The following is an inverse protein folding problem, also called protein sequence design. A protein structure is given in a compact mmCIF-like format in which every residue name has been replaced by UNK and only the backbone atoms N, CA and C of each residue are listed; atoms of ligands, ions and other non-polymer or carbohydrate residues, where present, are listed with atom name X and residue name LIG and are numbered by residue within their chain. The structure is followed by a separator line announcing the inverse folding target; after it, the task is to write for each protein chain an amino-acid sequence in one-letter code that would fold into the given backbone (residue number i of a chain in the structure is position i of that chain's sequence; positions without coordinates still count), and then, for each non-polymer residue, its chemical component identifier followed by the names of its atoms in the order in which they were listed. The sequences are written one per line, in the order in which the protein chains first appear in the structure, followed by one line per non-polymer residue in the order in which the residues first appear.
data_IF_949050471887
#
_entry.id   IF_949050471887
#
_cell.length_a   1.000
_cell.length_b   1.000
_cell.length_c   1.000
_cell.angle_alpha   90.00
_cell.angle_beta   90.00
_cell.angle_gamma   90.00
#
_symmetry.space_group_name_H-M   'P 1'
#
loop_
_entity.id
_entity.type
_entity.pdbx_description
1 polymer ?
#
# COMPACT_ATOMS: atom_id res chain seq x y z
N UNK A 1 35.54 16.05 7.92
CA UNK A 1 34.40 16.68 7.15
C UNK A 1 33.60 15.67 7.90
N UNK A 2 32.47 15.74 8.21
CA UNK A 2 31.51 14.51 8.51
C UNK A 2 30.73 14.60 7.47
N UNK A 3 30.65 12.80 7.10
CA UNK A 3 29.28 12.73 6.59
C UNK A 3 28.08 12.33 7.35
N UNK A 4 27.22 13.26 6.41
CA UNK A 4 25.94 13.09 7.61
C UNK A 4 24.81 12.29 6.50
N UNK A 5 24.85 11.79 5.67
CA UNK A 5 23.91 10.75 4.88
C UNK A 5 24.15 9.34 4.72
N UNK A 6 24.35 8.57 5.78
CA UNK A 6 24.36 7.07 6.06
C UNK A 6 23.63 6.20 6.41
N UNK A 7 22.23 7.29 6.86
CA UNK A 7 21.16 6.66 7.14
C UNK A 7 20.14 6.16 6.09
N UNK A 8 19.74 5.43 6.07
CA UNK A 8 18.61 5.01 4.85
C UNK A 8 17.20 5.57 5.70
N UNK A 9 16.72 6.54 4.96
CA UNK A 9 15.79 7.03 5.62
C UNK A 9 14.88 6.12 5.10
N UNK A 10 14.15 4.99 6.40
CA UNK A 10 13.04 4.56 5.47
C UNK A 10 11.71 4.94 5.49
N UNK A 11 11.32 5.46 4.01
CA UNK A 11 10.53 6.36 4.27
C UNK A 11 8.71 6.44 4.38
N UNK A 12 8.62 6.55 5.86
CA UNK A 12 7.59 5.89 6.22
C UNK A 12 6.46 7.09 6.31
N UNK A 13 5.68 7.57 5.14
CA UNK A 13 5.00 8.58 5.29
C UNK A 13 4.42 9.56 5.60
N UNK A 14 5.57 10.15 6.40
CA UNK A 14 6.26 11.07 7.37
C UNK A 14 6.72 12.44 6.51
N UNK A 15 5.97 14.14 6.75
CA UNK A 15 6.52 14.85 6.06
C UNK A 15 8.21 14.97 6.80
N UNK A 16 8.90 15.53 5.71
CA UNK A 16 9.71 15.70 5.71
C UNK A 16 10.14 17.10 5.81
N UNK A 17 10.89 17.95 7.00
CA UNK A 17 10.92 19.24 7.38
C UNK A 17 12.53 19.25 6.41
N UNK A 18 12.07 20.81 5.16
CA UNK A 18 13.82 20.94 4.99
C UNK A 18 13.39 22.60 5.13
N UNK A 19 14.64 23.14 5.60
CA UNK A 19 15.02 24.44 5.62
C UNK A 19 15.99 25.05 4.02
N UNK A 20 16.06 26.52 4.27
CA UNK A 20 16.81 26.63 2.73
C UNK A 20 18.23 26.37 2.64
N UNK A 21 18.37 25.56 1.62
CA UNK A 21 19.95 24.95 1.63
C UNK A 21 20.03 23.16 1.98
N UNK A 22 19.10 23.20 2.28
CA UNK A 22 18.96 21.42 2.69
C UNK A 22 18.83 20.43 1.34
N UNK A 23 19.63 19.36 1.55
CA UNK A 23 19.15 18.56 0.30
C UNK A 23 19.22 17.41 0.88
N UNK A 24 17.88 16.34 0.14
CA UNK A 24 17.99 15.06 0.31
C UNK A 24 17.53 14.13 -0.97
N UNK A 25 18.90 13.19 -0.73
CA UNK A 25 18.70 12.32 -1.35
C UNK A 25 17.84 11.20 -1.32
N UNK A 26 17.49 10.88 -2.87
CA UNK A 26 15.85 9.95 -2.92
C UNK A 26 16.88 8.73 -3.94
N UNK A 27 16.89 8.02 -3.30
CA UNK A 27 17.60 6.73 -4.19
C UNK A 27 16.63 5.99 -4.50
N UNK A 28 16.25 5.01 -5.44
CA UNK A 28 14.94 3.75 -6.21
C UNK A 28 13.82 4.54 -5.98
N UNK A 29 13.85 5.63 -6.51
CA UNK A 29 12.39 6.73 -6.36
C UNK A 29 11.79 6.28 -7.67
N UNK A 30 11.64 5.79 -8.68
CA UNK A 30 10.91 6.01 -9.75
C UNK A 30 9.53 5.34 -9.79
N UNK A 31 8.78 6.18 -10.33
CA UNK A 31 7.29 5.89 -10.38
C UNK A 31 6.61 6.58 -8.93
N UNK A 32 7.53 7.04 -8.19
CA UNK A 32 7.13 7.75 -6.52
C UNK A 32 6.52 9.22 -6.91
N UNK A 33 5.76 9.57 -6.13
CA UNK A 33 5.29 11.02 -6.05
C UNK A 33 5.40 11.81 -5.00
N UNK A 34 6.38 12.67 -5.34
CA UNK A 34 7.12 13.87 -4.29
C UNK A 34 6.08 14.90 -4.45
N UNK A 35 5.50 15.22 -2.94
CA UNK A 35 4.39 16.53 -2.59
C UNK A 35 5.43 17.44 -2.19
N UNK A 36 4.89 18.48 -2.06
CA UNK A 36 5.64 19.95 -1.75
C UNK A 36 4.22 20.36 -0.63
N UNK A 37 4.73 20.73 0.61
CA UNK A 37 3.57 21.58 1.41
C UNK A 37 4.27 22.87 1.99
N UNK A 38 3.44 23.60 2.72
CA UNK A 38 3.90 24.74 2.87
C UNK A 38 4.43 24.13 4.38
N UNK A 39 5.52 24.75 5.09
CA UNK A 39 5.75 24.73 6.62
C UNK A 39 4.38 25.51 7.47
N UNK A 40 4.32 25.75 8.83
CA UNK A 40 3.07 25.90 9.75
C UNK A 40 3.27 27.31 9.66
N UNK A 41 4.51 27.66 9.11
CA UNK A 41 5.11 29.38 9.77
C UNK A 41 5.58 29.70 8.34
N UNK A 42 4.97 29.91 7.11
CA UNK A 42 5.36 30.68 6.15
C UNK A 42 5.88 32.33 6.44
N UNK A 43 7.42 32.42 6.21
CA UNK A 43 7.64 33.51 6.03
C UNK A 43 7.70 34.43 5.07
N UNK A 44 8.00 35.44 5.23
CA UNK A 44 8.28 36.23 3.71
C UNK A 44 8.53 36.20 2.16
N UNK A 45 9.21 34.73 2.11
CA UNK A 45 9.34 34.49 0.41
C UNK A 45 8.17 33.30 0.21
N UNK A 46 7.92 32.94 -0.95
CA UNK A 46 7.31 31.96 -1.32
C UNK A 46 8.24 30.41 -0.96
N UNK A 47 8.15 29.24 -0.83
CA UNK A 47 9.53 28.35 -0.47
C UNK A 47 8.89 27.48 -2.10
N UNK A 48 9.94 27.20 -2.06
CA UNK A 48 10.24 26.26 -3.55
C UNK A 48 11.26 25.07 -3.49
N UNK A 49 10.70 23.82 -3.92
CA UNK A 49 11.49 22.73 -3.75
C UNK A 49 12.03 22.77 -5.36
N UNK A 50 13.38 22.20 -5.54
CA UNK A 50 14.15 21.94 -6.62
C UNK A 50 14.54 20.57 -6.54
N UNK A 51 14.06 20.21 -7.98
CA UNK A 51 14.35 18.25 -8.11
C UNK A 51 15.01 17.81 -9.17
N UNK A 52 16.30 17.46 -9.18
CA UNK A 52 16.66 17.04 -10.10
C UNK A 52 17.14 15.67 -10.26
N UNK A 53 16.66 15.43 -11.14
CA UNK A 53 16.26 13.67 -11.43
C UNK A 53 17.97 13.15 -12.71
N UNK A 54 18.78 12.28 -12.35
CA UNK A 54 19.32 11.84 -13.06
C UNK A 54 18.98 10.96 -14.37
N UNK A 55 20.20 11.64 -14.96
CA UNK A 55 19.41 10.86 -16.64
C UNK A 55 18.00 12.14 -17.47
N UNK A 56 17.31 12.81 -16.64
CA UNK A 56 16.37 13.43 -16.85
C UNK A 56 17.18 14.77 -17.34
N UNK A 57 16.86 15.58 -18.58
CA UNK A 57 17.34 17.00 -19.31
C UNK A 57 16.27 18.33 -18.14
N UNK A 58 15.39 17.94 -18.16
CA UNK A 58 14.83 19.54 -17.14
C UNK A 58 14.95 19.17 -15.35
N UNK A 59 15.61 20.33 -15.46
CA UNK A 59 15.25 20.23 -13.57
C UNK A 59 13.56 20.22 -13.00
N UNK A 60 13.01 20.05 -12.20
CA UNK A 60 11.72 20.25 -11.62
C UNK A 60 11.67 21.08 -10.46
N UNK A 61 10.43 22.43 -10.84
CA UNK A 61 10.46 23.53 -9.46
C UNK A 61 9.10 22.65 -8.77
N UNK A 62 9.27 22.81 -7.68
CA UNK A 62 7.39 22.54 -6.86
C UNK A 62 7.33 23.51 -5.86
N UNK A 63 6.58 24.18 -5.69
CA UNK A 63 5.50 25.11 -4.88
C UNK A 63 5.00 24.27 -4.11
N UNK A 64 4.27 24.85 -2.41
CA UNK A 64 3.22 24.05 -1.57
C UNK A 64 2.17 23.62 -2.43
N UNK A 65 1.88 22.44 -2.36
CA UNK A 65 0.49 22.12 -3.05
C UNK A 65 0.94 21.26 -4.40
N UNK A 66 1.89 21.34 -4.96
CA UNK A 66 2.46 21.17 -5.92
C UNK A 66 3.15 19.81 -5.87
N UNK A 67 3.17 18.86 -7.25
CA UNK A 67 3.51 17.61 -7.18
C UNK A 67 4.54 16.88 -8.38
N UNK A 68 5.00 15.99 -8.24
CA UNK A 68 5.59 15.37 -9.12
C UNK A 68 6.20 14.38 -8.93
N UNK A 69 5.93 13.37 -10.20
CA UNK A 69 6.21 11.55 -10.53
C UNK A 69 7.79 11.54 -10.91
N UNK A 70 8.16 11.05 -10.10
CA UNK A 70 9.45 10.91 -10.67
C UNK A 70 9.85 9.50 -11.88
N UNK A 71 10.63 10.26 -12.75
CA UNK A 71 11.00 9.63 -14.03
C UNK A 71 12.35 8.82 -13.95
N UNK A 72 13.24 9.63 -13.57
CA UNK A 72 14.74 9.04 -13.57
C UNK A 72 14.84 7.53 -13.01
N UNK A 73 15.47 6.73 -13.85
CA UNK A 73 15.87 5.69 -13.24
C UNK A 73 17.60 5.83 -12.33
N UNK A 74 17.68 6.88 -11.83
CA UNK A 74 18.94 7.35 -10.99
C UNK A 74 18.60 7.62 -10.23
N UNK A 75 19.31 8.83 -9.19
CA UNK A 75 19.70 9.41 -8.44
C UNK A 75 18.65 10.51 -8.51
N UNK A 76 18.22 11.21 -7.68
CA UNK A 76 16.90 12.49 -7.66
C UNK A 76 17.56 13.28 -6.23
N UNK A 77 17.60 14.51 -6.45
CA UNK A 77 18.23 15.23 -5.37
C UNK A 77 16.88 16.70 -5.36
N UNK A 78 16.58 16.23 -3.87
CA UNK A 78 15.64 17.32 -3.46
C UNK A 78 16.24 18.45 -3.38
N UNK A 79 16.25 19.93 -3.60
CA UNK A 79 16.78 20.74 -2.68
C UNK A 79 15.76 22.15 -2.22
N UNK A 80 16.09 22.12 -1.17
CA UNK A 80 15.09 23.23 -0.72
C UNK A 80 15.46 24.91 -0.70
N UNK A 81 14.55 25.45 -1.50
CA UNK A 81 14.76 27.36 -1.59
C UNK A 81 13.67 27.98 -0.79
N UNK A 82 14.15 27.76 0.33
CA UNK A 82 13.41 28.59 1.38
C UNK A 82 12.79 27.35 2.35
N UNK A 83 12.05 26.82 3.47
CA UNK A 83 11.48 26.43 4.40
C UNK A 83 10.00 25.52 4.05
N UNK A 84 10.59 24.17 3.69
CA UNK A 84 9.01 23.72 3.05
C UNK A 84 9.32 21.82 3.33
N UNK A 85 7.90 21.66 3.82
CA UNK A 85 7.76 20.11 3.95
C UNK A 85 7.55 19.63 2.60
N UNK A 86 8.14 18.03 2.67
CA UNK A 86 8.16 17.36 1.59
C UNK A 86 7.76 15.99 1.98
N UNK A 87 7.23 14.93 1.33
CA UNK A 87 6.84 14.15 1.63
C UNK A 87 6.54 13.01 0.00
N UNK A 88 7.32 11.43 0.31
CA UNK A 88 7.59 11.08 -0.34
C UNK A 88 6.38 9.91 -0.70
N UNK A 89 5.22 9.48 -1.78
CA UNK A 89 4.22 8.68 -1.44
C UNK A 89 4.30 7.62 -2.82
N UNK A 90 4.20 6.44 -2.69
CA UNK A 90 3.82 5.55 -3.56
C UNK A 90 2.59 5.67 -4.31
N UNK A 91 2.90 5.65 -5.66
CA UNK A 91 1.20 5.63 -6.39
C UNK A 91 0.81 3.97 -5.86
N UNK A 92 -0.15 4.32 -5.32
CA UNK A 92 -1.43 2.93 -5.31
C UNK A 92 -1.31 2.37 -6.60
N UNK A 93 -0.79 1.18 -6.73
CA UNK A 93 -1.11 0.30 -7.98
C UNK A 93 -2.23 0.16 -7.76
N UNK A 94 -2.93 0.04 -9.10
CA UNK A 94 -4.40 -0.80 -9.05
C UNK A 94 -4.73 -2.16 -8.75
N UNK A 95 -3.73 -2.85 -8.34
CA UNK A 95 -3.58 -4.48 -7.99
C UNK A 95 -3.29 -4.59 -6.76
N UNK A 96 -4.39 -4.55 -5.83
CA UNK A 96 -4.53 -5.87 -5.00
C UNK A 96 -6.15 -5.70 -4.82
N UNK A 97 -6.87 -5.76 -5.70
CA UNK A 97 -7.96 -6.15 -5.07
C UNK A 97 -7.99 -7.65 -4.63
N UNK A 98 -8.03 -8.03 -3.54
CA UNK A 98 -8.12 -8.71 -2.43
C UNK A 98 -9.35 -9.95 -2.86
N UNK A 99 -9.46 -10.86 -3.38
CA UNK A 99 -10.17 -11.73 -3.85
C UNK A 99 -10.31 -12.93 -2.89
N UNK A 100 -11.80 -12.38 -2.48
CA UNK A 100 -12.38 -12.79 -1.11
C UNK A 100 -11.66 -14.16 -1.25
N UNK A 101 -11.95 -14.80 -0.28
CA UNK A 101 -11.64 -16.43 -0.15
C UNK A 101 -13.10 -17.12 -0.55
N UNK A 102 -13.03 -18.14 -1.75
CA UNK A 102 -13.41 -18.65 -2.36
C UNK A 102 -13.91 -20.02 -0.76
N UNK A 103 -14.91 -19.68 0.07
CA UNK A 103 -15.31 -20.46 0.80
C UNK A 103 -15.91 -22.00 0.09
N UNK A 104 -15.08 -22.49 -0.25
CA UNK A 104 -15.35 -23.90 -0.37
C UNK A 104 -15.89 -24.72 0.71
N UNK A 105 -17.44 -24.73 0.68
CA UNK A 105 -18.41 -25.46 0.94
C UNK A 105 -18.36 -27.14 1.02
N UNK A 106 -17.44 -27.81 1.33
CA UNK A 106 -17.23 -29.03 1.91
C UNK A 106 -18.15 -29.60 2.00
N UNK A 107 -19.04 -30.60 1.27
CA UNK A 107 -20.23 -31.17 1.54
C UNK A 107 -19.23 -32.55 1.89
N UNK A 108 -19.89 -33.09 3.08
CA UNK A 108 -19.43 -33.94 3.97
C UNK A 108 -20.75 -34.94 4.33
N UNK A 109 -20.57 -35.68 3.09
CA UNK A 109 -21.20 -36.83 3.13
C UNK A 109 -20.12 -37.89 3.65
N UNK A 110 -20.43 -38.53 5.03
CA UNK A 110 -20.52 -40.01 5.23
C UNK A 110 -21.04 -39.79 6.73
N UNK A 111 -21.97 -40.72 6.39
CA UNK A 111 -22.44 -42.20 7.23
C UNK A 111 -21.72 -42.48 8.25
N UNK A 112 -22.69 -41.94 9.53
CA UNK A 112 -23.22 -43.11 10.92
C UNK A 112 -24.23 -43.20 11.32
N UNK A 113 -25.30 -44.16 11.13
CA UNK A 113 -25.31 -44.71 12.57
C UNK A 113 -25.75 -46.21 11.81
N UNK A 114 -24.87 -47.54 12.08
CA UNK A 114 -24.98 -48.60 11.96
C UNK A 114 -25.29 -49.11 13.65
N UNK A 115 -26.51 -49.04 13.74
CA UNK A 115 -26.85 -50.35 15.65
C UNK A 115 -27.66 -51.30 15.54
N UNK A 116 -27.69 -52.57 15.23
CA UNK A 116 -28.39 -53.62 15.45
C UNK A 116 -29.32 -53.95 16.83
N UNK A 117 -30.27 -54.82 16.64
CA UNK A 117 -30.76 -55.85 17.65
C UNK A 117 -31.99 -55.34 18.01
N UNK A 118 -33.00 -56.06 17.89
CA UNK A 118 -33.78 -56.87 18.63
C UNK A 118 -34.57 -56.96 19.63
N UNK A 119 -35.81 -57.17 19.76
CA UNK A 119 -36.91 -58.29 19.39
C UNK A 119 -38.02 -58.21 19.65
N UNK A 120 -39.30 -57.92 19.09
CA UNK A 120 -40.68 -58.79 19.66
C UNK A 120 -41.63 -59.47 18.19
N UNK A 121 -41.68 -60.27 18.37
CA UNK A 121 -42.41 -61.56 17.65
C UNK A 121 -43.74 -61.81 18.15
N UNK A 122 -44.54 -62.71 17.48
CA UNK A 122 -45.56 -62.26 16.27
C UNK A 122 -47.07 -62.34 17.12
N UNK A 123 -48.27 -61.93 16.49
CA UNK A 123 -49.26 -62.25 16.18
C UNK A 123 -50.36 -62.04 14.87
N UNK A 124 -50.43 -62.93 13.69
CA UNK A 124 -51.26 -63.75 13.35
C UNK A 124 -52.31 -63.00 12.75
N UNK A 125 -52.91 -63.32 11.55
CA UNK A 125 -54.14 -62.80 11.07
C UNK A 125 -54.36 -62.25 9.20
N UNK A 126 -54.66 -63.65 8.87
CA UNK A 126 -55.54 -63.59 8.13
C UNK A 126 -55.75 -62.50 6.96
N UNK A 127 -55.69 -62.59 5.55
CA UNK A 127 -56.16 -62.98 4.47
C UNK A 127 -57.56 -62.47 4.03
N UNK A 128 -58.20 -62.29 3.64
CA UNK A 128 -58.95 -62.22 2.42
C UNK A 128 -58.80 -60.66 1.06
N UNK A 129 -59.18 -61.21 -0.02
CA UNK A 129 -59.63 -60.63 -1.22
C UNK A 129 -61.25 -60.71 -1.11
N UNK A 130 -61.92 -59.61 -1.85
CA UNK A 130 -62.82 -59.31 -2.25
C UNK A 130 -62.91 -58.70 -3.15
N UNK A 131 -63.05 -58.34 -4.48
CA UNK A 131 -63.73 -57.91 -5.51
C UNK A 131 -64.53 -56.84 -5.32
#
# INVERSE_FOLDING_TARGET
MREWNQDTLQVQRAWVALQTGDSLLLRGAPGLRVEAAAPPCSGQQAPLLWLTEEGEADDVFLRPGESHVLRGRGRTVASAWGPINLRVVALASPQARLTPPILRRLDAHRSAQRMPRSASRPSVGSAWLRV
#
